data_IF_357118151734
#
_entry.id   IF_357118151734
#
_cell.length_a   1.000
_cell.length_b   1.000
_cell.length_c   1.000
_cell.angle_alpha   90.00
_cell.angle_beta   90.00
_cell.angle_gamma   90.00
#
_symmetry.space_group_name_H-M   'P 1'
#
loop_
_entity.id
_entity.type
_entity.pdbx_description
1 polymer ?
#
# COMPACT_ATOMS: atom_id res chain seq x y z
N UNK A 1 -27.50 7.90 -3.63
CA UNK A 1 -26.59 7.59 -4.94
C UNK A 1 -25.47 6.55 -4.10
N UNK A 2 -25.33 5.07 -3.73
CA UNK A 2 -24.09 4.65 -3.17
C UNK A 2 -23.03 4.62 -3.46
N UNK A 3 -22.54 5.47 -2.97
CA UNK A 3 -20.91 5.56 -2.91
C UNK A 3 -20.19 4.55 -1.98
N UNK A 4 -20.36 3.32 -3.62
CA UNK A 4 -19.71 1.98 -3.01
C UNK A 4 -18.08 2.18 -3.06
N UNK A 5 -17.53 1.80 -1.83
CA UNK A 5 -16.07 1.81 -1.87
C UNK A 5 -15.44 0.87 -3.05
N UNK A 6 -14.71 1.87 -4.33
CA UNK A 6 -14.46 0.94 -5.55
C UNK A 6 -13.24 0.30 -5.21
N UNK A 7 -12.79 0.85 -3.85
CA UNK A 7 -10.95 0.12 -3.63
C UNK A 7 -10.99 -1.38 -3.14
N UNK A 8 -11.87 -2.15 -2.53
CA UNK A 8 -12.00 -3.11 -2.09
C UNK A 8 -12.84 -4.47 -3.36
N UNK A 9 -12.20 -3.76 -4.02
CA UNK A 9 -12.87 -5.09 -5.03
C UNK A 9 -12.40 -5.90 -5.33
N UNK A 10 -10.79 -6.32 -5.13
CA UNK A 10 -10.35 -7.28 -4.95
C UNK A 10 -9.84 -8.18 -3.49
N UNK A 11 -10.84 -7.42 -2.33
CA UNK A 11 -10.40 -7.55 -0.91
C UNK A 11 -11.19 -7.87 0.01
N UNK A 12 -11.20 -8.52 0.82
CA UNK A 12 -12.55 -8.50 1.85
C UNK A 12 -11.85 -7.46 2.92
N UNK A 13 -12.98 -6.43 3.36
CA UNK A 13 -12.68 -5.78 4.75
C UNK A 13 -12.65 -6.55 6.15
N UNK A 14 -11.78 -6.50 6.88
CA UNK A 14 -11.90 -7.62 8.13
C UNK A 14 -11.52 -6.34 9.15
N UNK A 15 -11.15 -5.28 9.00
CA UNK A 15 -11.44 -4.22 10.09
C UNK A 15 -10.64 -2.73 9.39
N UNK A 16 -11.44 -1.74 10.27
CA UNK A 16 -11.17 -0.56 10.08
C UNK A 16 -10.06 0.37 10.85
N UNK A 17 -9.54 0.51 10.57
CA UNK A 17 -8.34 1.88 11.76
C UNK A 17 -8.28 3.13 11.54
N UNK A 18 -8.33 4.21 12.26
CA UNK A 18 -8.29 5.34 12.40
C UNK A 18 -7.24 5.96 13.39
N UNK A 19 -7.66 7.44 13.40
CA UNK A 19 -6.56 8.03 14.77
C UNK A 19 -6.80 7.44 16.19
N UNK A 20 -8.02 7.19 16.44
CA UNK A 20 -8.37 6.92 17.55
C UNK A 20 -8.15 4.97 17.74
N UNK A 21 -7.82 4.47 17.10
CA UNK A 21 -7.02 3.15 17.37
C UNK A 21 -6.19 3.11 15.88
N UNK A 22 -4.61 3.21 16.02
CA UNK A 22 -3.73 2.75 15.47
C UNK A 22 -4.06 1.45 15.16
N UNK A 23 -4.43 0.52 15.48
CA UNK A 23 -4.21 -0.79 14.85
C UNK A 23 -3.16 -1.50 15.14
N UNK A 24 -2.74 -2.38 14.01
CA UNK A 24 -1.46 -3.21 14.86
C UNK A 24 -0.21 -2.26 14.44
N UNK A 25 -0.31 -1.35 13.69
CA UNK A 25 0.95 -0.30 13.41
C UNK A 25 1.54 0.54 14.98
N UNK A 26 0.76 0.38 15.90
CA UNK A 26 1.46 0.70 17.06
C UNK A 26 2.30 -0.35 17.48
N UNK A 27 2.36 -1.53 17.23
CA UNK A 27 3.17 -2.83 17.62
C UNK A 27 4.45 -2.96 16.79
N UNK A 28 4.50 -2.27 14.98
CA UNK A 28 4.98 -2.34 14.41
C UNK A 28 6.73 -1.16 14.35
N UNK A 29 7.30 -1.56 14.31
CA UNK A 29 8.54 -0.52 14.48
C UNK A 29 8.33 0.43 13.28
N UNK A 30 8.24 1.75 13.63
CA UNK A 30 8.10 3.06 12.52
C UNK A 30 6.95 3.43 12.75
N UNK A 31 6.64 4.70 12.39
CA UNK A 31 5.42 5.35 12.26
C UNK A 31 4.68 5.09 10.77
N UNK A 32 3.88 3.56 10.36
CA UNK A 32 3.83 3.24 9.47
C UNK A 32 2.41 3.99 9.12
N UNK A 33 1.65 4.07 10.27
CA UNK A 33 0.12 4.65 9.88
C UNK A 33 -0.06 6.26 9.46
N UNK A 34 1.32 7.03 9.48
CA UNK A 34 1.53 7.99 8.81
C UNK A 34 1.79 8.32 7.57
N UNK A 35 1.75 6.77 6.48
CA UNK A 35 2.20 6.37 5.49
C UNK A 35 0.78 6.90 4.51
N UNK A 36 -0.95 6.73 5.40
CA UNK A 36 -2.46 7.02 5.19
C UNK A 36 -2.81 8.42 5.55
N UNK A 37 -3.60 8.25 4.84
CA UNK A 37 -4.30 9.61 4.80
C UNK A 37 -5.07 9.62 6.33
N UNK A 38 -4.56 10.94 7.18
CA UNK A 38 -5.06 10.92 8.43
C UNK A 38 -4.78 9.67 8.82
N UNK A 39 -3.87 8.53 8.62
CA UNK A 39 -3.56 7.63 9.80
C UNK A 39 -4.65 6.65 9.37
N UNK A 40 -5.66 6.97 8.41
CA UNK A 40 -6.47 5.51 8.54
C UNK A 40 -6.67 4.39 7.48
N UNK A 41 -6.76 3.09 7.71
CA UNK A 41 -6.44 2.52 6.87
C UNK A 41 -7.32 1.03 7.41
N UNK A 42 -7.19 -0.01 6.30
CA UNK A 42 -8.12 -1.16 6.50
C UNK A 42 -6.80 -2.31 6.80
N UNK A 43 -7.34 -3.48 7.50
CA UNK A 43 -7.27 -4.85 7.39
C UNK A 43 -7.56 -5.39 6.60
N UNK A 44 -6.84 -6.11 5.80
CA UNK A 44 -7.70 -6.72 4.50
C UNK A 44 -7.10 -8.21 4.16
N UNK A 45 -7.78 -9.37 3.18
CA UNK A 45 -7.40 -10.15 2.81
C UNK A 45 -8.30 -10.69 1.46
N UNK A 46 -7.30 -11.32 0.43
CA UNK A 46 -7.84 -11.51 -0.68
C UNK A 46 -8.91 -12.28 -0.51
N UNK A 47 -9.83 -11.82 -1.61
CA UNK A 47 -11.07 -12.47 -1.73
C UNK A 47 -10.99 -14.07 -2.67
N UNK A 48 -10.09 -13.86 -3.64
CA UNK A 48 -9.64 -14.93 -4.16
C UNK A 48 -8.71 -15.80 -3.80
N UNK A 49 -8.07 -17.17 -4.37
CA UNK A 49 -7.23 -17.54 -3.68
C UNK A 49 -5.92 -17.12 -3.59
N UNK A 50 -5.86 -16.33 -4.74
CA UNK A 50 -4.93 -14.77 -4.51
C UNK A 50 -4.87 -13.93 -5.40
N UNK A 51 -4.41 -13.02 -4.84
CA UNK A 51 -3.95 -11.36 -5.65
C UNK A 51 -2.73 -11.10 -6.39
N UNK A 52 -2.48 -10.55 -7.28
CA UNK A 52 -1.40 -9.95 -7.73
C UNK A 52 -1.47 -8.49 -7.18
N UNK A 53 -0.09 -8.31 -6.58
CA UNK A 53 0.09 -6.94 -6.44
C UNK A 53 1.23 -6.73 -7.34
N UNK A 54 1.22 -5.27 -7.09
CA UNK A 54 2.43 -4.32 -8.37
C UNK A 54 3.29 -3.37 -7.39
N UNK A 55 4.59 -3.45 -7.39
CA UNK A 55 5.23 -2.41 -7.21
C UNK A 55 6.20 -1.78 -8.22
N UNK A 56 6.16 -0.37 -8.50
CA UNK A 56 7.27 0.28 -9.36
C UNK A 56 9.02 0.64 -8.58
N UNK A 57 10.06 0.14 -8.34
CA UNK A 57 11.41 0.29 -8.09
C UNK A 57 12.27 0.76 -8.67
N UNK A 58 13.65 1.03 -7.97
CA UNK A 58 15.03 1.59 -8.60
C UNK A 58 15.12 2.69 -7.75
N UNK A 59 16.46 3.21 -7.85
CA UNK A 59 17.48 4.15 -7.54
C UNK A 59 17.96 3.21 -5.68
N UNK A 60 17.44 3.70 -5.07
CA UNK A 60 17.77 3.73 -3.54
C UNK A 60 16.39 2.01 -2.73
N UNK A 61 15.57 2.49 -4.14
CA UNK A 61 13.79 1.44 -3.45
C UNK A 61 14.73 -0.26 -4.68
N UNK A 62 14.58 -1.12 -3.17
CA UNK A 62 14.59 -2.55 -3.85
C UNK A 62 13.09 -3.08 -4.72
N UNK A 63 13.28 -4.32 -4.63
CA UNK A 63 12.13 -4.94 -4.88
C UNK A 63 11.15 -5.40 -3.54
N UNK A 64 11.66 -5.55 -3.17
CA UNK A 64 11.32 -6.50 -1.54
C UNK A 64 10.64 -5.16 -1.10
N UNK A 65 10.86 -3.95 -1.26
CA UNK A 65 9.85 -3.42 -0.06
C UNK A 65 8.48 -3.39 0.27
N UNK A 66 7.70 -2.84 0.65
CA UNK A 66 6.97 -3.15 2.02
C UNK A 66 5.37 -2.66 1.12
N UNK A 67 5.38 -1.54 -0.26
CA UNK A 67 4.25 -0.61 -0.53
C UNK A 67 4.20 -0.93 -1.82
N UNK A 68 2.69 -1.35 -1.90
CA UNK A 68 2.44 -1.79 -3.32
C UNK A 68 1.12 -1.40 -4.01
N UNK A 69 0.64 -1.44 -4.86
CA UNK A 69 -0.84 -1.77 -5.74
C UNK A 69 -0.94 -2.91 -6.23
N UNK A 70 -3.01 -2.27 -5.84
CA UNK A 70 -3.69 -3.36 -6.63
C UNK A 70 -3.87 -3.82 -8.00
N UNK A 71 -3.50 -2.61 -8.93
CA UNK A 71 -3.09 -2.20 -10.48
C UNK A 71 -2.02 -1.88 -10.55
N UNK A 72 -1.26 -2.30 -11.91
CA UNK A 72 -0.12 -1.80 -12.50
C UNK A 72 -0.44 -0.53 -12.83
N UNK A 73 0.92 -0.18 -12.33
CA UNK A 73 0.99 1.15 -12.46
C UNK A 73 2.54 1.59 -13.51
N UNK A 74 2.44 3.02 -14.18
CA UNK A 74 3.73 3.81 -15.23
C UNK A 74 4.28 4.37 -13.78
N UNK A 75 5.51 4.33 -14.24
CA UNK A 75 6.31 5.24 -13.56
C UNK A 75 6.56 6.62 -14.05
N UNK A 76 5.48 7.67 -14.06
CA UNK A 76 5.14 8.89 -14.06
C UNK A 76 5.46 9.79 -13.53
N UNK A 77 5.19 10.98 -13.48
CA UNK A 77 5.10 12.19 -12.40
C UNK A 77 3.84 12.07 -12.01
N UNK A 78 2.67 11.67 -12.54
CA UNK A 78 1.34 11.94 -11.99
C UNK A 78 1.17 10.42 -10.76
N UNK A 79 1.84 9.71 -10.65
CA UNK A 79 1.82 8.61 -9.79
C UNK A 79 2.66 8.88 -9.13
N UNK A 80 3.89 9.21 -9.28
CA UNK A 80 5.14 9.91 -7.70
C UNK A 80 4.30 10.98 -7.05
N UNK A 81 3.50 11.72 -7.74
CA UNK A 81 2.72 12.74 -6.80
C UNK A 81 1.62 11.82 -6.07
N UNK A 82 0.78 11.15 -6.73
CA UNK A 82 0.02 10.50 -5.91
C UNK A 82 0.19 9.32 -4.99
N UNK A 83 1.29 8.31 -5.35
CA UNK A 83 2.33 7.51 -4.16
C UNK A 83 2.94 8.22 -3.22
N UNK A 84 2.89 9.63 -3.43
CA UNK A 84 3.90 10.43 -2.49
C UNK A 84 5.33 9.93 -2.53
N UNK A 85 6.07 9.62 -3.57
CA UNK A 85 7.46 8.95 -3.52
C UNK A 85 8.04 10.06 -4.15
N UNK A 86 9.11 10.14 -3.08
CA UNK A 86 10.33 11.20 -2.98
C UNK A 86 11.36 10.45 -4.42
N UNK A 87 11.84 11.28 -5.30
CA UNK A 87 12.55 11.02 -6.03
C UNK A 87 14.36 10.65 -5.78
N UNK A 88 14.46 10.86 -4.58
CA UNK A 88 16.01 10.45 -3.78
C UNK A 88 15.48 9.04 -3.24
N UNK A 89 14.65 8.27 -2.86
CA UNK A 89 13.93 6.93 -2.40
C UNK A 89 13.89 6.20 -3.58
N UNK A 90 13.25 6.64 -4.61
CA UNK A 90 12.51 5.63 -5.75
C UNK A 90 12.84 6.57 -7.25
N UNK A 91 13.21 5.33 -8.14
CA UNK A 91 13.44 6.53 -9.36
C UNK A 91 12.26 6.05 -10.58
N UNK A 92 11.09 4.68 -9.89
CA UNK A 92 10.52 4.23 -10.55
C UNK A 92 10.70 3.36 -12.02
N UNK A 93 11.71 2.89 -12.00
CA UNK A 93 12.59 2.51 -13.27
C UNK A 93 11.88 0.98 -13.92
N UNK A 94 11.78 0.12 -12.37
CA UNK A 94 11.18 -1.09 -13.08
C UNK A 94 10.11 -1.52 -12.14
N UNK A 95 9.44 -2.46 -12.18
CA UNK A 95 8.49 -2.85 -11.75
C UNK A 95 8.69 -4.73 -11.54
N UNK A 96 8.13 -5.12 -10.54
CA UNK A 96 7.70 -6.22 -9.64
C UNK A 96 6.36 -6.70 -9.35
N UNK A 97 6.21 -8.15 -9.07
CA UNK A 97 5.03 -8.25 -9.01
C UNK A 97 4.78 -9.52 -7.76
N UNK A 98 4.06 -9.20 -6.99
CA UNK A 98 4.18 -9.95 -5.38
C UNK A 98 2.76 -10.87 -5.77
N UNK A 99 2.65 -11.97 -5.51
CA UNK A 99 1.64 -13.23 -5.72
C UNK A 99 1.39 -13.45 -3.62
N UNK A 100 -0.11 -12.41 -3.45
CA UNK A 100 -0.69 -13.01 -2.02
C UNK A 100 -1.74 -13.61 -2.16
N UNK A 101 -1.44 -15.23 -1.46
CA UNK A 101 -2.46 -15.99 -1.09
C UNK A 101 -3.68 -15.75 -0.21
N UNK A 102 -4.53 -16.23 -0.14
CA UNK A 102 -5.99 -16.27 0.45
C UNK A 102 -5.62 -16.63 1.79
N UNK A 103 -6.06 -15.58 3.17
CA UNK A 103 -5.73 -15.43 4.28
C UNK A 103 -4.50 -14.98 5.19
N UNK A 104 -3.30 -14.00 4.15
CA UNK A 104 -2.83 -13.15 4.69
C UNK A 104 -3.57 -11.99 4.54
N UNK A 105 -2.76 -11.23 5.63
CA UNK A 105 -3.27 -9.92 6.52
C UNK A 105 -2.71 -8.89 5.41
N UNK A 106 -3.24 -7.78 4.89
CA UNK A 106 -2.69 -6.44 3.66
C UNK A 106 -3.26 -5.50 4.64
N UNK A 107 -2.41 -4.19 4.57
CA UNK A 107 -3.67 -3.09 4.90
C UNK A 107 -3.32 -2.17 4.06
N UNK A 108 -4.33 -1.48 3.71
CA UNK A 108 -4.58 -1.13 2.07
C UNK A 108 -5.53 0.79 2.61
N UNK A 109 -5.48 1.36 2.38
CA UNK A 109 -5.89 2.90 1.71
C UNK A 109 -5.20 4.01 1.14
N UNK A 110 -5.64 5.16 1.16
CA UNK A 110 -4.95 6.41 0.56
C UNK A 110 -3.57 6.99 1.19
N UNK A 111 -2.82 7.02 0.19
CA UNK A 111 -1.39 7.19 0.66
C UNK A 111 -1.30 8.81 1.01
N UNK A 112 -1.03 8.91 2.45
CA UNK A 112 -0.50 9.70 3.16
C UNK A 112 0.15 10.86 2.63
N UNK A 113 -0.11 12.50 2.60
CA UNK A 113 0.83 13.40 1.93
C UNK A 113 2.33 13.72 2.53
N UNK A 114 3.14 13.66 1.35
CA UNK A 114 4.44 14.01 2.10
C UNK A 114 5.22 14.78 0.82
N UNK A 115 5.65 15.80 1.58
CA UNK A 115 7.10 16.99 1.72
C UNK A 115 6.74 17.08 0.12
N UNK A 116 5.74 17.89 -0.03
CA UNK A 116 5.14 18.56 -1.53
C UNK A 116 4.39 17.87 -2.73
N UNK A 117 4.29 16.28 -1.95
CA UNK A 117 3.80 15.23 -2.80
C UNK A 117 2.18 15.08 -2.07
N UNK A 118 1.13 14.85 -2.98
CA UNK A 118 -0.13 14.57 -2.33
C UNK A 118 -0.81 13.67 -1.66
N UNK A 119 -0.47 13.06 -2.21
CA UNK A 119 -0.66 11.48 -1.68
C UNK A 119 -1.89 10.95 -2.60
N UNK A 120 -3.01 10.66 -2.06
CA UNK A 120 -4.40 10.48 -2.29
C UNK A 120 -4.39 9.20 -3.59
N UNK A 121 -3.40 8.28 -3.72
CA UNK A 121 -3.22 7.19 -4.39
C UNK A 121 -4.02 6.00 -3.65
N UNK A 122 -4.02 4.97 -3.76
CA UNK A 122 -4.25 3.84 -3.38
C UNK A 122 -3.20 3.36 -3.09
N UNK A 123 -2.76 2.64 -1.88
CA UNK A 123 -1.60 1.28 -1.40
C UNK A 123 -1.97 0.23 -0.83
N UNK A 124 -1.42 -0.72 -1.25
CA UNK A 124 -1.57 -1.64 -0.19
C UNK A 124 0.19 -1.61 0.39
N UNK A 125 0.34 -2.16 1.66
CA UNK A 125 1.15 -2.22 2.58
C UNK A 125 1.27 -3.47 3.14
N UNK A 126 2.72 -4.53 3.48
CA UNK A 126 2.42 -5.49 3.32
C UNK A 126 4.04 -5.57 4.61
N UNK A 127 3.80 -5.87 5.70
CA UNK A 127 4.82 -6.59 6.65
C UNK A 127 5.67 -7.22 6.23
N UNK A 128 7.30 -6.56 6.25
CA UNK A 128 8.48 -7.08 5.65
C UNK A 128 8.25 -8.63 5.81
N UNK A 129 7.93 -9.38 7.03
CA UNK A 129 7.61 -11.07 7.96
C UNK A 129 6.94 -11.19 6.86
N UNK A 130 6.28 -10.80 6.37
CA UNK A 130 5.40 -11.83 5.27
C UNK A 130 6.06 -11.60 3.65
N UNK A 131 6.60 -10.64 3.10
CA UNK A 131 7.14 -10.59 2.29
C UNK A 131 8.04 -11.16 2.00
N UNK A 132 8.67 -11.74 2.79
CA UNK A 132 10.22 -12.53 3.07
C UNK A 132 9.48 -14.17 2.79
N UNK A 133 8.48 -14.28 3.34
CA UNK A 133 7.92 -15.87 4.16
C UNK A 133 7.43 -16.11 2.39
N UNK A 134 7.35 -15.31 1.56
CA UNK A 134 6.81 -16.00 0.09
C UNK A 134 7.86 -16.55 -1.09
#
# INVERSE_FOLDING_TARGET
MASGDHHHGKTNVVYQFNPADYGPFNVLDGDHFNNFTGGSYYMTTPKEDNIMLYRLYGGNATAEGQHWTLEPRKGNDGYRHDAAVLKPWNTLEHAVELIVPRGVHMYEGFVGRQKGYLGGGWQVFIPREVVKSV
#
